data_IF_523479023921
#
_entry.id   IF_523479023921
#
_cell.length_a   1.000
_cell.length_b   1.000
_cell.length_c   1.000
_cell.angle_alpha   90.00
_cell.angle_beta   90.00
_cell.angle_gamma   90.00
#
_symmetry.space_group_name_H-M   'P 1'
#
loop_
_entity.id
_entity.type
_entity.pdbx_description
1 polymer ?
#
# COMPACT_ATOMS: atom_id res chain seq x y z
N UNK A 1 0.39 -0.98 15.61
CA UNK A 1 0.08 0.34 15.43
C UNK A 1 -0.31 0.62 14.42
N UNK A 2 -1.62 1.04 14.08
CA UNK A 2 -2.56 1.43 12.69
C UNK A 2 -2.17 2.39 12.38
N UNK A 3 -2.08 1.96 10.56
CA UNK A 3 -1.99 2.71 10.09
C UNK A 3 -3.09 3.97 9.37
N UNK A 4 -3.63 4.88 9.64
CA UNK A 4 -4.49 5.11 9.34
C UNK A 4 -5.09 5.46 7.57
N UNK A 5 -4.40 5.50 6.89
CA UNK A 5 -4.35 5.30 5.10
C UNK A 5 -4.59 4.23 4.94
N UNK A 6 -4.09 2.75 5.98
CA UNK A 6 -4.52 1.70 4.96
C UNK A 6 -5.36 1.01 6.76
N UNK A 7 -7.13 1.21 6.80
CA UNK A 7 -7.82 0.85 7.44
C UNK A 7 -7.41 -0.44 7.03
N UNK A 8 -7.80 -1.32 7.85
CA UNK A 8 -7.49 -2.86 8.56
C UNK A 8 -6.10 -3.46 8.26
N UNK A 9 -5.12 -2.09 8.13
CA UNK A 9 -3.30 -2.82 8.76
C UNK A 9 -3.15 -2.59 10.11
N UNK A 10 -3.89 -3.69 11.01
CA UNK A 10 -2.77 -3.75 12.45
C UNK A 10 -1.83 -4.87 11.79
N UNK A 11 -0.36 -4.47 12.46
CA UNK A 11 0.91 -5.05 12.28
C UNK A 11 1.49 -4.59 13.74
N UNK A 12 2.35 -5.92 14.14
CA UNK A 12 2.68 -5.76 15.35
C UNK A 12 4.44 -6.79 15.35
N UNK A 13 4.76 -6.04 16.25
CA UNK A 13 6.57 -7.08 16.50
C UNK A 13 7.19 -7.05 18.08
N UNK A 14 8.08 -7.82 18.27
CA UNK A 14 8.08 -8.46 19.65
C UNK A 14 9.31 -7.12 19.93
N UNK A 15 9.74 -6.03 19.16
CA UNK A 15 10.70 -4.69 18.97
C UNK A 15 10.03 -3.71 17.91
N UNK A 16 10.28 -2.51 18.60
CA UNK A 16 10.01 -1.10 17.73
C UNK A 16 10.50 -1.37 16.81
N UNK A 17 12.36 -1.93 16.17
CA UNK A 17 12.46 -1.97 15.01
C UNK A 17 11.46 -2.80 14.13
N UNK A 18 11.01 -4.29 14.59
CA UNK A 18 10.24 -5.48 13.92
C UNK A 18 8.58 -4.87 13.83
N UNK A 19 8.36 -4.16 14.81
CA UNK A 19 7.08 -3.93 14.45
C UNK A 19 6.48 -2.52 13.04
N UNK A 20 8.03 -2.11 12.81
CA UNK A 20 7.91 -0.84 11.71
C UNK A 20 8.38 -1.41 10.94
N UNK A 21 9.29 -2.74 10.56
CA UNK A 21 9.82 -3.27 9.41
C UNK A 21 8.44 -4.08 9.13
N UNK A 22 7.74 -4.49 10.35
CA UNK A 22 6.12 -5.51 9.42
C UNK A 22 5.08 -4.36 8.79
N UNK A 23 5.46 -3.41 9.40
CA UNK A 23 4.40 -1.99 8.92
C UNK A 23 4.58 -1.77 7.41
N UNK A 24 6.09 -1.60 7.25
CA UNK A 24 6.53 -1.36 5.75
C UNK A 24 6.39 -2.08 4.61
N UNK A 25 6.72 -3.88 5.18
CA UNK A 25 6.03 -4.93 4.12
C UNK A 25 5.04 -4.99 4.01
N UNK A 26 3.34 -4.89 4.83
CA UNK A 26 2.43 -4.52 4.67
C UNK A 26 1.87 -3.42 3.28
N UNK A 27 2.75 -2.33 3.82
CA UNK A 27 2.30 -1.62 3.04
C UNK A 27 3.00 -1.75 1.58
N UNK A 28 4.14 -2.74 1.34
CA UNK A 28 4.50 -2.44 -0.12
C UNK A 28 3.97 -3.57 -0.79
N UNK A 29 3.12 -4.59 -0.12
CA UNK A 29 1.77 -5.96 -0.77
C UNK A 29 0.53 -4.81 -0.42
N UNK A 30 -0.10 -4.39 -0.10
CA UNK A 30 -0.85 -3.40 -0.57
C UNK A 30 -0.93 -2.94 -1.48
N UNK A 31 0.27 -1.93 -1.90
CA UNK A 31 0.36 -0.44 -2.78
C UNK A 31 0.88 -1.71 -4.36
N UNK A 32 1.37 -3.31 -3.85
CA UNK A 32 2.05 -3.59 -5.10
C UNK A 32 0.89 -3.75 -6.41
N UNK A 33 1.21 -3.06 -7.55
CA UNK A 33 0.35 -3.19 -8.73
C UNK A 33 0.07 -5.06 -8.88
N UNK A 34 -1.37 -5.52 -9.21
CA UNK A 34 -1.93 -6.18 -9.67
C UNK A 34 -1.14 -6.43 -10.92
N UNK A 35 -0.43 -8.04 -11.81
CA UNK A 35 -0.64 -7.66 -13.01
C UNK A 35 -2.13 -7.85 -13.86
N UNK A 36 -2.90 -7.66 -12.90
CA UNK A 36 -4.17 -7.97 -14.02
C UNK A 36 -4.94 -5.77 -13.53
N UNK A 37 -4.53 -5.60 -12.70
CA UNK A 37 -5.66 -4.06 -12.22
C UNK A 37 -4.53 -2.82 -12.81
N UNK A 38 -4.63 -3.72 -14.25
CA UNK A 38 -4.94 -2.31 -15.00
C UNK A 38 -6.70 -2.29 -14.90
N UNK A 39 -7.44 -1.64 -13.95
CA UNK A 39 -8.59 -1.52 -14.01
C UNK A 39 -8.80 -0.35 -14.73
N UNK A 40 -9.34 -0.68 -16.20
CA UNK A 40 -10.10 -0.34 -16.97
C UNK A 40 -11.46 0.39 -16.60
N UNK A 41 -10.99 1.47 -15.37
CA UNK A 41 -12.46 2.34 -14.73
C UNK A 41 -12.66 2.77 -16.34
N UNK A 42 -13.83 2.86 -17.12
CA UNK A 42 -14.04 3.23 -18.02
C UNK A 42 -14.21 4.76 -17.89
N UNK A 43 -13.97 5.65 -18.33
CA UNK A 43 -14.08 7.24 -18.14
C UNK A 43 -12.97 7.76 -17.12
N UNK A 44 -11.82 6.90 -16.94
CA UNK A 44 -10.67 7.54 -16.11
C UNK A 44 -9.85 8.25 -17.43
N UNK A 45 -9.59 9.59 -16.50
CA UNK A 45 -8.48 10.22 -17.49
C UNK A 45 -7.00 10.01 -16.88
N UNK A 46 -6.16 9.29 -18.11
CA UNK A 46 -4.74 9.52 -17.40
C UNK A 46 -4.01 10.58 -17.75
N UNK A 47 -3.15 11.38 -17.00
CA UNK A 47 -2.60 12.52 -17.33
C UNK A 47 -1.12 12.46 -16.83
N UNK A 48 -0.13 12.15 -18.06
CA UNK A 48 1.13 11.88 -17.54
C UNK A 48 1.58 13.39 -16.80
N UNK A 49 2.22 13.14 -16.32
CA UNK A 49 2.81 14.60 -15.94
C UNK A 49 4.59 14.12 -15.90
N UNK A 50 4.84 14.50 -16.76
CA UNK A 50 6.57 14.85 -17.32
C UNK A 50 7.06 16.22 -16.12
N UNK A 51 7.86 16.11 -15.01
CA UNK A 51 8.91 16.61 -14.19
C UNK A 51 9.61 17.42 -15.44
#
# INVERSE_FOLDING_TARGET
MARPSLPDCISEGDTKEEALKNIREAIELYLEPVEDDTLAIDNSEQIELAI
#
